data_IF_698033147003
#
_entry.id   IF_698033147003
#
_cell.length_a   1.000
_cell.length_b   1.000
_cell.length_c   1.000
_cell.angle_alpha   90.00
_cell.angle_beta   90.00
_cell.angle_gamma   90.00
#
_symmetry.space_group_name_H-M   'P 1'
#
loop_
_entity.id
_entity.type
_entity.pdbx_description
1 polymer ?
#
# COMPACT_ATOMS: atom_id res chain seq x y z
N UNK A 1 14.71 13.06 8.76
CA UNK A 1 14.84 12.18 7.68
C UNK A 1 16.59 12.00 6.74
N UNK A 2 16.40 11.21 6.08
CA UNK A 2 17.54 10.73 5.24
C UNK A 2 17.54 10.62 3.74
N UNK A 3 17.76 10.75 3.14
CA UNK A 3 18.04 10.40 1.50
C UNK A 3 17.41 8.62 1.92
N UNK A 4 15.93 9.19 0.66
CA UNK A 4 15.10 7.75 0.66
C UNK A 4 16.31 6.79 0.04
N UNK A 5 15.72 5.37 0.29
CA UNK A 5 16.35 4.04 -0.67
C UNK A 5 15.32 3.42 -1.71
N UNK A 6 15.43 2.50 -2.44
CA UNK A 6 15.11 1.45 -3.21
C UNK A 6 15.20 0.24 -2.87
N UNK A 7 14.48 -0.59 -3.55
CA UNK A 7 14.83 -2.25 -3.20
C UNK A 7 15.79 -2.46 -4.37
N UNK A 8 16.73 -3.25 -4.46
CA UNK A 8 17.90 -3.22 -5.53
C UNK A 8 17.31 -5.05 -5.77
N UNK A 9 16.70 -4.72 -7.55
CA UNK A 9 16.22 -5.91 -8.03
C UNK A 9 17.01 -7.27 -8.35
N UNK A 10 18.71 -7.24 -8.13
CA UNK A 10 19.40 -8.14 -8.25
C UNK A 10 19.61 -8.65 -6.78
N UNK A 11 20.07 -7.86 -6.02
CA UNK A 11 20.61 -8.12 -4.49
C UNK A 11 19.39 -8.26 -3.40
N UNK A 12 18.26 -7.56 -3.97
CA UNK A 12 17.27 -7.60 -2.79
C UNK A 12 17.33 -6.17 -1.77
N UNK A 13 18.35 -5.84 -2.16
CA UNK A 13 18.98 -5.12 -0.96
C UNK A 13 18.45 -3.70 -0.77
N UNK A 14 18.02 -2.91 0.05
CA UNK A 14 17.87 -1.39 0.31
C UNK A 14 18.94 -0.31 0.08
N UNK A 15 19.07 0.70 -1.03
CA UNK A 15 20.22 0.91 -1.64
C UNK A 15 19.84 2.31 -1.69
N UNK A 16 20.54 3.62 -1.77
CA UNK A 16 20.72 4.49 -1.85
C UNK A 16 20.83 4.95 -3.48
N UNK A 17 19.48 5.67 -3.98
CA UNK A 17 19.34 5.55 -5.51
C UNK A 17 18.89 7.36 -6.13
N UNK A 18 19.22 7.57 -7.46
CA UNK A 18 19.20 8.58 -7.91
C UNK A 18 17.95 8.47 -8.81
N UNK A 19 17.26 7.27 -8.51
CA UNK A 19 15.80 6.60 -9.39
C UNK A 19 14.78 7.32 -8.60
N UNK A 20 14.94 7.70 -7.44
CA UNK A 20 14.18 7.85 -6.06
C UNK A 20 14.58 8.85 -5.56
N UNK A 21 14.62 10.29 -5.60
CA UNK A 21 15.53 11.54 -5.45
C UNK A 21 14.69 11.53 -3.87
N UNK A 22 13.96 11.83 -2.98
CA UNK A 22 13.68 12.06 -2.14
C UNK A 22 14.15 11.91 -0.55
N UNK A 23 13.67 12.62 0.39
CA UNK A 23 13.93 12.21 1.72
C UNK A 23 12.87 11.05 2.32
N UNK A 24 13.14 10.49 2.85
CA UNK A 24 12.30 9.57 3.85
C UNK A 24 12.83 9.14 5.17
N UNK A 25 11.31 8.74 5.91
CA UNK A 25 11.91 7.47 7.08
C UNK A 25 10.88 7.05 7.19
N UNK A 26 10.49 6.05 8.27
CA UNK A 26 9.69 5.06 8.70
C UNK A 26 9.31 5.08 10.27
N UNK A 27 8.10 5.18 9.68
CA UNK A 27 7.37 4.60 11.26
C UNK A 27 6.79 3.33 11.53
N UNK A 28 7.30 2.58 12.23
CA UNK A 28 7.16 1.17 12.81
C UNK A 28 5.88 0.86 12.75
N UNK A 29 5.00 -0.13 12.38
CA UNK A 29 3.99 -0.97 12.03
C UNK A 29 3.30 -0.73 13.93
N UNK A 30 2.67 -0.17 14.29
CA UNK A 30 1.80 0.06 16.00
C UNK A 30 2.76 1.25 16.41
N UNK A 31 3.57 1.92 15.87
CA UNK A 31 4.27 3.23 16.59
C UNK A 31 3.55 3.79 17.38
N UNK A 32 2.58 4.21 17.30
CA UNK A 32 1.81 5.15 18.70
C UNK A 32 -0.03 4.66 18.30
N UNK A 33 -0.68 5.41 18.88
CA UNK A 33 -1.66 5.06 18.85
C UNK A 33 -2.32 5.87 17.95
N UNK A 34 -1.79 6.70 16.69
CA UNK A 34 -2.42 7.67 16.20
C UNK A 34 -2.31 6.92 14.74
N UNK A 35 -0.48 6.17 14.68
CA UNK A 35 -0.15 5.32 13.58
C UNK A 35 -0.93 4.11 14.05
N UNK A 36 -1.45 3.25 14.77
CA UNK A 36 -2.45 2.11 14.56
C UNK A 36 -3.33 2.49 14.32
N UNK A 37 -4.43 3.21 14.67
CA UNK A 37 -5.36 3.90 13.89
C UNK A 37 -5.34 3.82 12.58
N UNK A 38 -4.61 4.60 12.33
CA UNK A 38 -4.48 4.75 10.82
C UNK A 38 -4.50 3.35 10.28
N UNK A 39 -3.09 2.46 10.50
CA UNK A 39 -3.37 1.33 9.82
C UNK A 39 -4.30 0.37 9.58
N UNK A 40 -5.22 0.59 11.40
CA UNK A 40 -6.78 -0.13 11.15
C UNK A 40 -7.35 0.45 10.12
N UNK A 41 -7.69 1.54 9.77
CA UNK A 41 -8.65 2.03 9.07
C UNK A 41 -7.84 1.77 7.29
N UNK A 42 -6.66 1.35 7.09
CA UNK A 42 -6.14 0.82 5.80
C UNK A 42 -6.53 -0.35 6.02
N UNK A 43 -6.03 -0.97 6.98
CA UNK A 43 -7.22 -2.91 6.62
C UNK A 43 -8.43 -2.90 6.95
N UNK A 44 -8.68 -2.01 6.72
CA UNK A 44 -11.14 -1.82 6.63
C UNK A 44 -11.14 -1.82 5.42
N UNK A 45 -10.46 -0.62 4.66
CA UNK A 45 -10.84 -0.41 3.26
C UNK A 45 -10.21 -1.02 2.23
N UNK A 46 -8.85 -1.95 2.69
CA UNK A 46 -8.29 -2.90 1.88
C UNK A 46 -8.62 -4.34 2.06
N UNK A 47 -9.07 -4.43 3.24
CA UNK A 47 -10.11 -5.74 3.51
C UNK A 47 -8.82 -6.82 3.82
N UNK A 48 -7.67 -6.06 4.20
CA UNK A 48 -6.45 -7.19 4.53
C UNK A 48 -6.07 -6.90 5.80
N UNK A 49 -5.61 -7.92 6.44
CA UNK A 49 -5.08 -7.54 7.86
C UNK A 49 -3.97 -7.02 8.40
N UNK A 50 -3.75 -6.02 9.47
CA UNK A 50 -2.61 -5.16 9.87
C UNK A 50 -1.76 -6.19 10.14
N UNK A 51 -1.69 -7.62 10.29
CA UNK A 51 -0.41 -8.32 10.52
C UNK A 51 0.31 -8.53 8.68
N UNK A 52 -0.58 -8.24 8.00
CA UNK A 52 0.33 -8.06 6.45
C UNK A 52 0.68 -6.99 6.01
N UNK A 53 0.42 -5.81 6.94
CA UNK A 53 0.97 -4.34 6.59
C UNK A 53 2.58 -4.38 6.77
N UNK A 54 2.97 -3.94 6.12
CA UNK A 54 4.54 -3.09 6.39
C UNK A 54 4.20 -1.92 7.70
N UNK A 55 5.81 -1.22 8.06
CA UNK A 55 5.31 0.24 8.43
C UNK A 55 4.97 1.24 7.43
N UNK A 56 4.68 2.69 7.88
CA UNK A 56 4.56 3.39 7.22
C UNK A 56 5.65 4.31 6.57
N UNK A 57 6.05 3.82 5.46
CA UNK A 57 7.26 4.91 4.74
C UNK A 57 6.76 6.54 4.52
N UNK A 58 7.26 7.18 5.56
CA UNK A 58 6.64 8.56 5.24
C UNK A 58 8.14 8.96 4.10
N UNK A 59 7.47 9.96 3.11
CA UNK A 59 8.30 10.63 1.98
C UNK A 59 8.02 12.25 2.21
N UNK A 60 8.96 12.69 1.75
CA UNK A 60 9.31 14.42 1.58
C UNK A 60 9.71 14.96 0.17
N UNK A 61 9.16 14.75 -1.00
CA UNK A 61 9.71 15.84 -1.97
C UNK A 61 9.80 16.96 -2.29
N UNK A 62 10.44 18.10 -2.61
CA UNK A 62 10.56 18.96 -3.25
C UNK A 62 11.62 19.40 -4.44
N UNK A 63 11.49 20.62 -5.02
CA UNK A 63 12.54 20.95 -5.68
C UNK A 63 12.90 20.26 -6.79
N UNK A 64 11.80 19.95 -7.81
CA UNK A 64 12.04 18.46 -9.12
C UNK A 64 12.42 17.51 -8.53
N UNK A 65 12.42 17.21 -6.97
CA UNK A 65 12.35 15.75 -6.56
C UNK A 65 11.69 14.79 -7.33
N UNK A 66 12.02 13.45 -7.69
CA UNK A 66 10.64 12.44 -8.22
C UNK A 66 11.23 11.35 -7.78
N UNK A 67 10.38 10.38 -8.46
CA UNK A 67 10.24 8.76 -8.47
C UNK A 67 9.68 8.29 -10.00
N UNK A 68 11.11 7.79 -10.86
CA UNK A 68 10.68 6.73 -11.76
C UNK A 68 10.38 5.61 -11.70
N UNK A 69 8.94 5.73 -12.69
CA UNK A 69 8.04 4.61 -12.80
C UNK A 69 8.67 3.17 -12.45
N UNK A 70 8.22 2.43 -11.53
CA UNK A 70 8.48 1.30 -10.65
C UNK A 70 6.90 0.58 -10.50
N UNK A 71 7.72 -0.65 -9.69
CA UNK A 71 6.40 -1.50 -9.44
C UNK A 71 6.78 -1.37 -7.75
N UNK A 72 5.56 -2.19 -7.41
CA UNK A 72 5.75 -2.44 -5.60
C UNK A 72 6.09 -3.41 -5.46
N UNK A 73 5.52 -4.63 -6.22
CA UNK A 73 5.82 -6.01 -6.22
C UNK A 73 7.43 -6.14 -6.11
N UNK A 74 7.90 -7.42 -5.83
CA UNK A 74 9.26 -7.57 -5.74
C UNK A 74 9.53 -8.83 -7.13
N UNK A 75 10.42 -8.07 -7.97
CA UNK A 75 11.21 -8.91 -9.18
C UNK A 75 12.02 -10.08 -8.23
N UNK A 76 12.67 -10.22 -6.73
CA UNK A 76 13.38 -11.03 -6.39
C UNK A 76 12.71 -11.80 -5.29
N UNK A 77 13.09 -13.41 -5.58
CA UNK A 77 12.68 -14.33 -5.17
C UNK A 77 12.80 -14.44 -3.19
N UNK A 78 14.15 -13.77 -2.78
CA UNK A 78 13.95 -13.32 -1.32
C UNK A 78 13.11 -12.67 -0.77
N UNK A 79 12.67 -11.23 -1.53
CA UNK A 79 11.87 -10.58 -0.68
C UNK A 79 10.52 -10.99 -0.85
N UNK A 80 10.10 -11.76 -1.59
CA UNK A 80 9.01 -12.25 -2.10
C UNK A 80 9.09 -13.74 -1.17
N UNK A 81 9.34 -13.88 -0.25
CA UNK A 81 9.45 -15.25 0.44
C UNK A 81 8.45 -15.19 1.54
N UNK A 82 7.68 -16.45 1.80
CA UNK A 82 6.46 -16.57 2.43
C UNK A 82 6.64 -15.93 3.95
N UNK A 83 7.92 -16.14 4.26
CA UNK A 83 8.52 -15.90 5.67
C UNK A 83 8.11 -13.78 6.05
N UNK A 84 8.78 -13.28 4.91
CA UNK A 84 8.81 -12.10 4.61
C UNK A 84 7.22 -11.56 4.41
N UNK A 85 5.93 -12.17 4.56
CA UNK A 85 4.64 -11.86 4.08
C UNK A 85 4.57 -12.15 2.53
N UNK A 86 5.38 -12.46 1.95
CA UNK A 86 5.08 -12.98 0.29
C UNK A 86 5.32 -11.87 -0.57
N UNK A 87 4.18 -11.69 -1.26
CA UNK A 87 4.71 -10.59 -2.47
C UNK A 87 3.66 -9.10 -1.95
N UNK A 88 4.02 -7.84 -2.25
CA UNK A 88 2.93 -6.78 -2.27
C UNK A 88 1.88 -7.15 -2.82
N UNK A 89 1.17 -6.67 -2.43
CA UNK A 89 -0.30 -7.04 -3.28
C UNK A 89 -0.94 -5.66 -3.36
N UNK A 90 -0.96 -4.94 -2.99
CA UNK A 90 -2.05 -3.46 -2.44
C UNK A 90 -1.24 -2.99 -2.17
N UNK A 91 -0.95 -1.38 -2.44
CA UNK A 91 -0.20 -0.60 -2.04
C UNK A 91 -1.62 0.76 -1.43
N UNK A 92 -1.74 1.44 -0.23
CA UNK A 92 -2.37 2.86 -0.13
C UNK A 92 -1.07 3.74 0.21
N UNK A 93 -1.49 4.76 -0.70
CA UNK A 93 -0.20 6.04 -0.95
C UNK A 93 -1.54 7.20 -0.21
N UNK A 94 -1.13 7.95 0.76
CA UNK A 94 -1.65 9.19 1.66
C UNK A 94 -0.94 9.90 1.26
N UNK A 95 -1.62 11.35 0.73
CA UNK A 95 -0.99 12.74 0.40
C UNK A 95 -0.97 13.06 1.87
N UNK A 96 -0.12 13.40 2.61
CA UNK A 96 0.11 14.77 3.95
C UNK A 96 -0.03 16.10 3.55
N UNK A 97 0.15 16.38 1.85
CA UNK A 97 0.12 18.30 1.43
C UNK A 97 -0.60 17.89 0.55
N UNK A 98 -1.06 19.09 0.22
CA UNK A 98 -1.64 19.56 -1.50
C UNK A 98 -0.19 20.30 -2.12
N UNK A 99 -0.27 19.62 -2.90
CA UNK A 99 1.15 19.85 -4.05
C UNK A 99 0.44 21.22 -4.89
N UNK A 100 1.08 22.23 -5.02
CA UNK A 100 0.84 23.46 -5.69
C UNK A 100 1.35 23.19 -7.45
N UNK A 101 1.85 22.64 -7.71
CA UNK A 101 2.51 21.98 -9.04
C UNK A 101 3.68 21.18 -9.21
N UNK A 102 3.27 19.78 -10.06
CA UNK A 102 3.28 18.81 -10.18
C UNK A 102 3.02 18.22 -8.91
N UNK A 103 4.11 16.83 -9.01
CA UNK A 103 4.04 15.93 -7.91
C UNK A 103 3.09 14.69 -7.96
N UNK A 104 2.38 14.50 -9.24
CA UNK A 104 1.75 13.37 -9.58
C UNK A 104 2.10 12.04 -9.36
N UNK A 105 1.01 11.82 -8.52
CA UNK A 105 1.46 9.78 -9.19
C UNK A 105 0.97 9.66 -10.28
N UNK A 106 1.67 9.56 -11.35
CA UNK A 106 1.38 8.85 -12.58
C UNK A 106 1.72 7.14 -12.90
N UNK A 107 0.70 6.94 -13.38
CA UNK A 107 0.28 5.41 -13.71
C UNK A 107 0.64 4.96 -15.67
N UNK A 108 2.02 4.99 -15.95
CA UNK A 108 2.18 4.69 -17.47
C UNK A 108 1.42 4.19 -18.09
N UNK A 109 1.17 2.90 -17.82
CA UNK A 109 0.57 1.96 -18.34
C UNK A 109 -1.05 1.59 -18.35
N UNK A 110 -1.53 2.82 -17.48
CA UNK A 110 -3.39 2.97 -17.62
C UNK A 110 -3.89 2.72 -18.72
N UNK A 111 -5.24 2.70 -19.70
CA UNK A 111 -6.00 2.69 -20.31
C UNK A 111 -5.88 4.12 -20.51
N UNK A 112 -6.44 4.83 -19.74
CA UNK A 112 -7.04 6.16 -20.06
C UNK A 112 -5.94 7.09 -19.24
N UNK A 113 -5.48 7.85 -20.15
CA UNK A 113 -4.42 9.43 -20.13
C UNK A 113 -5.23 10.35 -19.26
N UNK A 114 -4.74 11.55 -18.38
CA UNK A 114 -5.07 12.57 -17.90
C UNK A 114 -4.46 13.19 -19.51
N UNK A 115 -5.32 14.24 -19.19
CA UNK A 115 -5.25 15.62 -20.25
C UNK A 115 -5.62 17.08 -20.48
N UNK A 116 -5.47 17.90 -21.17
CA UNK A 116 -5.63 19.68 -20.47
C UNK A 116 -4.58 19.89 -19.57
N UNK A 117 -5.42 21.21 -19.52
CA UNK A 117 -4.11 22.17 -18.62
C UNK A 117 -4.33 21.74 -17.04
N UNK A 118 -3.16 22.46 -16.38
CA UNK A 118 -2.75 21.95 -15.49
C UNK A 118 -2.60 20.73 -14.38
N UNK A 119 -1.80 19.38 -15.91
CA UNK A 119 -1.39 18.44 -15.35
C UNK A 119 0.49 18.72 -15.50
N UNK A 120 1.23 18.13 -15.17
CA UNK A 120 2.50 18.44 -16.05
C UNK A 120 2.53 17.43 -16.82
N UNK A 121 4.13 17.90 -17.68
CA UNK A 121 4.35 16.66 -18.90
C UNK A 121 4.98 15.22 -18.12
N UNK A 122 5.16 15.24 -17.24
CA UNK A 122 5.37 13.67 -16.87
C UNK A 122 3.68 13.21 -16.48
N UNK A 123 2.96 13.92 -16.04
CA UNK A 123 1.93 13.40 -15.93
C UNK A 123 0.57 12.84 -16.80
N UNK A 124 1.07 13.93 -18.01
CA UNK A 124 0.28 13.34 -19.27
C UNK A 124 0.77 11.76 -19.58
N UNK A 125 1.75 11.38 -19.63
CA UNK A 125 2.53 10.24 -20.02
C UNK A 125 1.35 8.98 -19.52
N UNK A 126 0.20 9.03 -18.50
CA UNK A 126 -0.19 8.09 -18.10
C UNK A 126 -1.67 8.17 -17.72
N UNK A 127 -2.53 7.65 -17.16
CA UNK A 127 -3.43 7.88 -15.37
C UNK A 127 -2.67 8.49 -14.65
N UNK A 128 -3.35 9.76 -14.12
CA UNK A 128 -2.37 10.77 -13.23
C UNK A 128 -3.24 10.91 -11.89
N UNK A 129 -2.83 10.84 -10.48
CA UNK A 129 -3.51 11.64 -9.45
C UNK A 129 -2.87 12.74 -8.74
N UNK A 130 -3.41 14.31 -8.59
CA UNK A 130 -2.92 14.99 -7.99
C UNK A 130 -3.00 14.91 -6.52
N UNK A 131 -1.39 15.58 -5.78
CA UNK A 131 -1.85 15.35 -4.45
C UNK A 131 -2.76 15.91 -3.81
N UNK A 132 -3.43 15.69 -2.68
CA UNK A 132 -4.56 16.63 -2.38
C UNK A 132 -4.00 16.17 -0.87
N UNK A 133 -4.19 17.14 -0.06
CA UNK A 133 -3.85 16.61 1.41
C UNK A 133 -4.99 15.82 2.10
N UNK A 134 -4.93 14.92 2.51
CA UNK A 134 -5.96 13.88 2.77
C UNK A 134 -6.59 12.74 1.91
N UNK A 135 -6.60 13.29 0.86
CA UNK A 135 -6.76 11.87 -0.19
C UNK A 135 -5.79 10.67 0.09
N UNK A 136 -5.89 9.43 -0.27
CA UNK A 136 -4.87 8.43 -0.35
C UNK A 136 -5.42 7.51 -1.96
N UNK A 137 -4.42 7.12 -2.45
CA UNK A 137 -4.44 6.52 -3.48
C UNK A 137 -4.23 4.95 -3.28
N UNK A 138 -5.58 3.55 -3.86
CA UNK A 138 -5.14 2.62 -3.78
C UNK A 138 -5.12 1.95 -4.91
N UNK A 139 -4.07 1.46 -5.22
CA UNK A 139 -3.74 0.31 -6.33
C UNK A 139 -3.39 -0.84 -6.26
N UNK A 140 -3.58 -1.59 -7.15
CA UNK A 140 -3.39 -3.45 -6.98
C UNK A 140 -2.03 -3.50 -7.63
N UNK A 141 -1.25 -4.24 -7.29
CA UNK A 141 0.36 -4.83 -7.84
C UNK A 141 0.13 -6.06 -8.50
N UNK A 142 -1.04 -6.82 -8.02
CA UNK A 142 -1.26 -8.16 -8.56
C UNK A 142 -2.43 -8.04 -8.63
N UNK A 143 -2.87 -9.41 -9.89
CA UNK A 143 -4.37 -9.58 -10.02
C UNK A 143 -4.90 -10.59 -9.05
N UNK A 144 -5.92 -10.28 -9.37
CA UNK A 144 -7.03 -11.34 -8.25
C UNK A 144 -6.38 -13.27 -8.08
N UNK A 145 -5.99 -13.61 -9.71
CA UNK A 145 -5.08 -14.70 -9.41
C UNK A 145 -3.70 -14.53 -8.72
N UNK A 146 -3.33 -13.43 -8.35
CA UNK A 146 -1.66 -13.13 -7.66
C UNK A 146 -0.93 -13.40 -8.94
N UNK A 147 -1.04 -13.18 -9.66
CA UNK A 147 0.11 -13.11 -10.48
C UNK A 147 0.28 -11.54 -10.75
N UNK A 148 1.64 -11.04 -10.95
CA UNK A 148 1.77 -9.97 -11.51
C UNK A 148 1.27 -8.85 -12.14
N UNK A 149 0.41 -7.69 -12.12
CA UNK A 149 -0.40 -6.76 -12.86
C UNK A 149 1.08 -5.73 -13.26
N UNK A 150 1.08 -5.78 -14.51
CA UNK A 150 2.12 -5.30 -15.79
C UNK A 150 1.25 -3.69 -15.77
N UNK A 151 0.29 -3.33 -15.71
CA UNK A 151 -0.38 -2.13 -15.90
C UNK A 151 -0.28 -0.87 -14.30
N UNK A 152 0.35 -1.61 -13.50
CA UNK A 152 0.53 -1.24 -11.98
C UNK A 152 1.45 -0.66 -11.60
N UNK A 153 2.59 -0.31 -12.71
CA UNK A 153 3.72 0.52 -13.39
C UNK A 153 3.64 1.64 -12.95
N UNK A 154 3.96 2.58 -12.18
CA UNK A 154 3.58 4.12 -11.12
C UNK A 154 5.30 4.64 -10.49
N UNK A 155 5.13 6.14 -10.69
CA UNK A 155 6.45 6.88 -10.17
C UNK A 155 5.25 8.37 -9.94
N UNK A 156 6.23 8.73 -8.92
CA UNK A 156 5.96 10.17 -8.27
C UNK A 156 6.63 11.20 -9.72
N UNK A 157 5.79 12.06 -10.47
CA UNK A 157 6.31 13.04 -11.01
C UNK A 157 7.33 14.16 -10.42
N UNK A 158 8.14 14.68 -11.01
CA UNK A 158 8.64 16.23 -10.64
C UNK A 158 8.04 17.13 -9.37
N UNK A 159 8.00 16.69 -8.56
CA UNK A 159 7.26 18.08 -7.15
C UNK A 159 7.98 19.26 -7.73
N UNK A 160 7.26 20.43 -8.78
CA UNK A 160 8.26 21.61 -9.22
C UNK A 160 7.47 22.79 -8.31
N UNK A 161 6.74 22.83 -7.62
CA UNK A 161 5.92 23.91 -6.56
C UNK A 161 5.40 23.73 -5.22
N UNK A 162 6.32 23.84 -4.23
CA UNK A 162 5.60 23.63 -3.12
C UNK A 162 6.54 22.01 -2.47
N UNK A 163 5.79 21.47 -1.73
CA UNK A 163 6.13 20.21 -0.59
C UNK A 163 5.20 19.04 -1.14
N UNK A 164 5.64 17.85 -1.56
CA UNK A 164 4.69 16.76 -1.40
C UNK A 164 5.47 15.91 -0.51
N UNK A 165 4.51 15.91 0.68
CA UNK A 165 4.82 14.58 1.63
C UNK A 165 3.49 13.65 1.66
N UNK A 166 4.23 12.09 1.58
CA UNK A 166 3.03 11.03 1.10
C UNK A 166 3.89 10.02 2.33
N UNK A 167 2.87 9.46 2.48
CA UNK A 167 3.18 8.39 3.68
C UNK A 167 2.02 7.08 2.25
N UNK A 168 3.15 6.00 2.27
CA UNK A 168 3.25 4.89 1.60
C UNK A 168 3.16 3.39 2.61
N UNK A 169 1.78 2.81 2.24
CA UNK A 169 1.45 1.67 3.17
C UNK A 169 1.50 -0.06 2.19
N UNK A 170 2.60 -0.57 2.13
CA UNK A 170 2.81 -1.79 1.49
C UNK A 170 1.85 -2.92 2.10
N UNK A 171 0.88 -3.53 1.59
CA UNK A 171 0.92 -4.68 2.26
C UNK A 171 0.48 -6.28 1.12
N UNK A 172 0.78 -6.99 2.42
CA UNK A 172 1.74 -8.27 1.90
C UNK A 172 0.40 -9.35 1.26
N UNK A 173 0.48 -10.14 0.59
CA UNK A 173 -0.68 -11.64 0.43
C UNK A 173 -0.36 -12.09 2.03
N UNK A 174 0.70 -12.23 2.59
CA UNK A 174 0.53 -12.92 3.89
C UNK A 174 1.47 -11.89 5.09
N UNK A 175 1.21 -12.56 6.79
CA UNK A 175 1.74 -11.71 7.42
C UNK A 175 3.37 -11.16 7.33
N UNK A 176 3.62 -9.96 8.36
CA UNK A 176 4.99 -9.79 7.51
C UNK A 176 5.66 -10.12 8.83
N UNK A 177 6.75 -10.41 9.08
CA UNK A 177 7.43 -10.67 10.15
C UNK A 177 7.11 -12.36 10.77
N UNK A 178 6.92 -13.21 9.88
CA UNK A 178 7.16 -14.50 10.20
C UNK A 178 6.42 -15.23 11.34
N UNK A 179 5.42 -14.09 12.40
CA UNK A 179 4.43 -15.02 12.92
C UNK A 179 4.07 -16.08 12.47
N UNK A 180 4.20 -17.32 12.89
CA UNK A 180 3.83 -18.42 12.87
C UNK A 180 2.34 -18.36 12.41
N UNK A 181 1.70 -19.34 11.98
CA UNK A 181 -0.11 -18.96 11.58
C UNK A 181 -0.71 -19.95 13.42
N UNK A 182 -1.12 -18.85 13.69
CA UNK A 182 -1.44 -18.96 15.53
C UNK A 182 -2.20 -20.48 15.29
N UNK A 183 -1.52 -21.17 16.44
CA UNK A 183 -1.53 -22.51 16.69
C UNK A 183 -2.73 -22.69 17.25
N UNK A 184 -4.20 -23.18 16.28
CA UNK A 184 -5.42 -23.10 16.24
C UNK A 184 -6.14 -24.08 17.11
N UNK A 185 -5.63 -24.36 18.79
CA UNK A 185 -5.78 -25.29 19.37
C UNK A 185 -7.20 -25.01 19.46
N UNK A 186 -7.90 -26.16 19.00
CA UNK A 186 -9.43 -25.81 18.92
C UNK A 186 -10.12 -24.84 18.82
N UNK A 187 -10.84 -25.06 17.55
CA UNK A 187 -12.04 -23.62 17.13
C UNK A 187 -12.51 -22.71 17.92
N UNK A 188 -12.05 -22.44 18.65
CA UNK A 188 -12.41 -21.23 19.65
C UNK A 188 -13.36 -20.36 17.97
N UNK A 189 -15.14 -20.12 18.65
CA UNK A 189 -15.88 -20.04 17.58
C UNK A 189 -15.84 -18.58 18.62
N UNK A 190 -15.16 -17.60 17.52
CA UNK A 190 -15.26 -16.07 17.65
C UNK A 190 -14.75 -15.12 16.25
N UNK A 191 -15.19 -14.14 16.54
CA UNK A 191 -14.77 -12.69 15.63
C UNK A 191 -13.41 -12.33 15.98
N UNK A 192 -12.11 -12.34 15.09
CA UNK A 192 -10.53 -12.25 15.40
C UNK A 192 -11.18 -10.64 15.27
N UNK A 193 -11.89 -9.74 14.99
CA UNK A 193 -11.83 -8.56 14.44
C UNK A 193 -13.16 -7.78 15.46
N UNK A 194 -13.23 -6.85 15.75
CA UNK A 194 -14.35 -5.92 16.72
C UNK A 194 -15.22 -5.31 15.60
N UNK A 195 -15.05 -5.11 13.98
CA UNK A 195 -15.87 -5.01 13.46
C UNK A 195 -16.51 -6.32 12.36
N UNK A 196 -16.41 -7.20 13.15
CA UNK A 196 -16.71 -8.86 12.60
C UNK A 196 -18.44 -8.17 12.55
N UNK A 197 -18.86 -8.03 13.20
CA UNK A 197 -20.52 -7.72 13.41
C UNK A 197 -20.93 -6.57 12.32
N UNK A 198 -20.03 -5.78 12.17
CA UNK A 198 -20.76 -4.70 11.07
C UNK A 198 -20.32 -5.27 9.50
N UNK A 199 -19.48 -5.09 9.34
CA UNK A 199 -18.88 -6.14 8.49
C UNK A 199 -20.02 -7.45 7.82
N UNK A 200 -20.46 -8.10 8.68
CA UNK A 200 -21.39 -9.02 8.67
C UNK A 200 -23.25 -8.49 8.51
N UNK A 201 -23.07 -7.15 9.07
CA UNK A 201 -24.44 -6.48 8.52
C UNK A 201 -24.31 -6.10 7.41
N UNK A 202 -23.74 -5.15 6.67
CA UNK A 202 -23.02 -4.66 5.18
C UNK A 202 -23.44 -5.59 4.48
N UNK A 203 -23.48 -7.30 4.62
CA UNK A 203 -23.42 -8.46 3.63
C UNK A 203 -21.97 -9.09 3.27
N UNK A 204 -20.71 -8.60 3.92
CA UNK A 204 -19.59 -8.85 3.58
C UNK A 204 -19.44 -10.68 4.14
N UNK A 205 -20.35 -10.69 4.13
CA UNK A 205 -19.95 -12.84 4.66
C UNK A 205 -20.37 -13.35 3.30
N UNK A 206 -21.34 -12.74 2.41
CA UNK A 206 -21.64 -12.88 0.80
C UNK A 206 -20.94 -12.41 -0.22
N UNK A 207 -20.50 -11.33 0.22
CA UNK A 207 -19.64 -10.51 -0.46
C UNK A 207 -18.18 -10.90 -0.70
N UNK A 208 -17.40 -11.44 0.05
CA UNK A 208 -16.30 -11.24 0.47
C UNK A 208 -16.28 -12.41 1.44
N UNK A 209 -16.48 -13.65 1.34
CA UNK A 209 -16.41 -15.07 2.06
C UNK A 209 -15.02 -15.48 2.41
N UNK A 210 -13.80 -15.33 1.58
CA UNK A 210 -12.39 -16.02 1.93
C UNK A 210 -12.08 -15.13 3.31
N UNK A 211 -12.48 -13.78 3.57
CA UNK A 211 -11.89 -12.98 4.69
C UNK A 211 -13.16 -13.36 5.97
N UNK A 212 -14.46 -13.30 5.31
CA UNK A 212 -15.28 -13.76 6.68
C UNK A 212 -15.02 -14.38 7.02
N UNK A 213 -14.74 -16.01 6.59
CA UNK A 213 -14.69 -17.20 7.07
C UNK A 213 -13.84 -17.66 7.96
N UNK A 214 -12.67 -16.81 7.80
CA UNK A 214 -11.39 -17.18 8.56
C UNK A 214 -11.40 -16.07 9.95
N UNK A 215 -11.60 -15.06 9.45
CA UNK A 215 -11.52 -14.14 10.56
C UNK A 215 -12.72 -13.73 11.28
N UNK A 216 -14.00 -14.08 10.65
CA UNK A 216 -15.06 -13.46 11.54
C UNK A 216 -16.79 -14.69 10.77
N UNK A 217 -16.27 -15.83 11.82
CA UNK A 217 -17.25 -17.06 12.36
C UNK A 217 -18.23 -16.71 12.64
N UNK A 218 -18.19 -16.17 14.10
CA UNK A 218 -19.35 -16.25 14.53
C UNK A 218 -20.29 -14.98 14.20
N UNK A 219 -20.03 -13.80 13.41
CA UNK A 219 -20.59 -12.96 12.71
C UNK A 219 -21.06 -13.25 11.88
N UNK A 220 -20.17 -14.38 10.64
CA UNK A 220 -21.04 -15.11 9.62
C UNK A 220 -21.71 -16.18 9.95
N UNK A 221 -22.25 -16.44 11.35
CA UNK A 221 -22.78 -17.79 11.70
C UNK A 221 -22.60 -18.84 11.03
N UNK A 222 -21.44 -19.42 10.90
CA UNK A 222 -20.29 -20.18 10.64
C UNK A 222 -20.02 -21.28 11.68
N UNK A 223 -20.03 -20.99 13.29
CA UNK A 223 -19.83 -21.96 14.32
C UNK A 223 -21.07 -21.21 15.39
N UNK A 224 -20.99 -21.81 16.40
CA UNK A 224 -21.65 -21.16 17.49
C UNK A 224 -21.00 -21.53 19.04
#
# INVERSE_FOLDING_TARGET
>A
MVKSSVVDNESGKSVPSDIRTSTGSWLSKGEDDIVARIEKRVAQVTMIPVENQEGLQVLHYHDGEKYEPHYDYFHDPVNARPENGGQRVVTVLMYLTTVEEGGETVLPHADTKVSGEGWSECAKRGLAVKAVRGDALMFYSLKPDGSNDESSLHGSCPTVKGDKWSATKWIHVGPVGGKKPVNLGTPDCHDDHEQCSEWAFFGECQKNPGFMNASCKRSCKLCK
#
